data_IF_404106960693
#
_entry.id   IF_404106960693
#
_cell.length_a   1.000
_cell.length_b   1.000
_cell.length_c   1.000
_cell.angle_alpha   90.00
_cell.angle_beta   90.00
_cell.angle_gamma   90.00
#
_symmetry.space_group_name_H-M   'P 1'
#
loop_
_entity.id
_entity.type
_entity.pdbx_description
1 polymer ?
#
# COMPACT_ATOMS: atom_id res chain seq x y z
N UNK A 1 13.50 -14.16 -58.72
CA UNK A 1 13.39 -14.81 -57.67
C UNK A 1 13.17 -13.42 -56.23
N UNK A 2 11.94 -13.56 -56.50
CA UNK A 2 11.92 -11.90 -55.19
C UNK A 2 11.49 -12.50 -54.03
N UNK A 3 12.10 -12.53 -52.90
CA UNK A 3 11.65 -12.93 -51.40
C UNK A 3 11.06 -11.69 -50.87
N UNK A 4 9.60 -11.77 -50.06
CA UNK A 4 9.10 -10.68 -49.64
C UNK A 4 9.81 -10.07 -47.65
N UNK A 5 9.63 -8.84 -47.40
CA UNK A 5 10.04 -8.63 -46.15
C UNK A 5 9.74 -9.32 -45.17
N UNK A 6 11.15 -9.04 -44.06
CA UNK A 6 10.91 -9.55 -42.89
C UNK A 6 11.04 -7.99 -41.81
N UNK A 7 10.05 -7.07 -41.93
CA UNK A 7 10.30 -6.31 -40.58
C UNK A 7 8.99 -6.75 -39.91
N UNK A 8 9.39 -7.49 -39.34
CA UNK A 8 8.00 -7.42 -37.98
C UNK A 8 9.26 -6.64 -36.61
N UNK A 9 8.87 -5.26 -36.53
CA UNK A 9 9.20 -4.56 -35.08
C UNK A 9 7.58 -4.30 -35.05
N UNK A 10 7.21 -4.83 -34.04
CA UNK A 10 6.44 -3.92 -32.91
C UNK A 10 5.77 -5.42 -31.84
N UNK A 11 6.08 -4.87 -30.45
CA UNK A 11 5.14 -5.63 -29.73
C UNK A 11 4.73 -5.83 -28.33
N UNK A 12 6.25 -5.70 -27.94
CA UNK A 12 6.29 -6.92 -26.17
C UNK A 12 5.59 -5.76 -25.45
N UNK A 13 5.07 -4.60 -26.00
CA UNK A 13 3.95 -4.18 -24.55
C UNK A 13 2.52 -4.74 -24.54
N UNK A 14 1.98 -5.23 -25.82
CA UNK A 14 0.92 -5.85 -25.63
C UNK A 14 0.52 -6.88 -25.43
N UNK A 15 1.78 -7.81 -24.89
CA UNK A 15 0.69 -9.24 -24.68
C UNK A 15 1.76 -10.21 -23.41
N UNK A 16 1.41 -9.72 -21.82
CA UNK A 16 2.54 -10.75 -21.07
C UNK A 16 2.16 -12.01 -21.01
N UNK A 17 2.51 -12.60 -21.23
CA UNK A 17 2.89 -14.21 -21.48
C UNK A 17 3.00 -14.92 -23.32
N UNK A 18 3.72 -13.91 -23.66
CA UNK A 18 4.59 -14.76 -25.07
C UNK A 18 5.65 -14.66 -24.83
N UNK A 19 6.20 -15.70 -24.63
CA UNK A 19 7.73 -15.83 -24.82
C UNK A 19 8.20 -16.31 -26.09
N UNK A 20 8.31 -14.81 -26.51
CA UNK A 20 8.92 -14.40 -28.24
C UNK A 20 10.24 -15.29 -28.35
N UNK A 21 10.39 -16.30 -28.95
CA UNK A 21 11.86 -16.73 -29.16
C UNK A 21 12.79 -16.19 -29.79
N UNK A 22 13.26 -15.13 -29.46
CA UNK A 22 14.05 -14.31 -30.57
C UNK A 22 15.61 -14.58 -30.87
N UNK A 23 14.56 -15.46 -32.03
CA UNK A 23 15.52 -15.66 -33.09
C UNK A 23 16.21 -14.63 -34.36
N UNK A 24 16.93 -14.19 -33.98
CA UNK A 24 17.76 -13.10 -34.60
C UNK A 24 18.32 -13.45 -36.08
N UNK A 25 18.44 -12.31 -36.93
CA UNK A 25 19.05 -12.73 -38.29
C UNK A 25 19.99 -13.59 -38.20
N UNK A 26 19.72 -15.16 -38.87
CA UNK A 26 21.41 -15.79 -38.40
C UNK A 26 22.76 -15.24 -39.10
N UNK A 27 23.22 -16.49 -39.59
CA UNK A 27 24.64 -16.35 -39.76
C UNK A 27 24.18 -15.94 -41.73
N UNK A 28 25.05 -14.28 -41.95
CA UNK A 28 24.83 -13.54 -43.31
C UNK A 28 26.37 -13.50 -43.48
N UNK A 29 26.83 -13.44 -44.90
CA UNK A 29 28.42 -12.60 -45.35
C UNK A 29 28.72 -11.15 -44.73
N UNK A 30 27.47 -10.60 -44.15
CA UNK A 30 28.26 -9.20 -43.32
C UNK A 30 28.28 -9.56 -41.77
N UNK A 31 27.37 -10.86 -40.89
CA UNK A 31 27.70 -11.35 -39.78
C UNK A 31 27.87 -12.47 -40.05
N UNK A 32 29.11 -13.38 -40.05
CA UNK A 32 29.01 -14.63 -40.25
C UNK A 32 29.53 -14.92 -38.90
N UNK A 33 29.32 -14.63 -37.79
CA UNK A 33 29.60 -14.71 -36.54
C UNK A 33 27.84 -15.25 -35.64
N UNK A 34 26.88 -14.58 -36.60
CA UNK A 34 25.37 -14.81 -36.36
C UNK A 34 25.46 -13.77 -34.77
N UNK A 35 26.14 -12.60 -34.85
CA UNK A 35 26.17 -12.35 -33.57
C UNK A 35 24.50 -11.35 -33.45
N UNK A 36 23.60 -11.85 -32.30
CA UNK A 36 22.87 -11.59 -32.08
C UNK A 36 23.09 -11.59 -30.31
N UNK A 37 22.35 -10.21 -29.80
CA UNK A 37 22.39 -9.86 -28.33
C UNK A 37 21.04 -10.63 -28.00
N UNK A 38 21.85 -11.96 -27.27
CA UNK A 38 20.77 -12.53 -26.75
C UNK A 38 19.89 -11.66 -25.28
N UNK A 39 19.15 -11.45 -25.39
CA UNK A 39 18.64 -10.73 -24.06
C UNK A 39 18.59 -11.88 -22.49
N UNK A 40 19.53 -11.72 -22.06
CA UNK A 40 19.76 -12.35 -20.57
C UNK A 40 19.11 -11.91 -19.84
N UNK A 41 18.31 -10.38 -19.70
CA UNK A 41 17.45 -10.16 -18.65
C UNK A 41 16.52 -11.28 -18.58
N UNK A 42 17.01 -12.01 -17.27
CA UNK A 42 16.07 -12.82 -16.41
C UNK A 42 14.72 -11.74 -16.34
N UNK A 43 13.41 -11.73 -16.77
CA UNK A 43 12.78 -11.30 -15.89
C UNK A 43 12.59 -10.96 -14.13
N UNK A 44 12.72 -9.84 -14.11
CA UNK A 44 12.73 -9.95 -12.62
C UNK A 44 11.64 -10.76 -11.48
N UNK A 45 12.26 -11.83 -11.00
CA UNK A 45 11.57 -12.48 -10.57
C UNK A 45 10.05 -11.77 -9.21
N UNK A 46 10.79 -10.42 -8.75
CA UNK A 46 9.31 -9.78 -8.16
C UNK A 46 9.09 -8.33 -8.93
N UNK A 47 7.53 -8.86 -9.24
CA UNK A 47 7.18 -7.46 -10.05
C UNK A 47 7.04 -6.53 -9.27
N UNK A 48 7.27 -5.24 -9.73
CA UNK A 48 7.50 -4.02 -9.08
C UNK A 48 6.06 -3.60 -7.76
N UNK A 49 4.92 -4.34 -8.62
CA UNK A 49 3.71 -4.30 -7.94
C UNK A 49 3.76 -4.89 -6.46
N UNK A 50 4.71 -5.93 -5.66
CA UNK A 50 4.45 -6.82 -4.73
C UNK A 50 4.74 -5.78 -3.72
N UNK A 51 5.59 -5.03 -3.97
CA UNK A 51 6.25 -3.60 -3.44
C UNK A 51 5.52 -2.35 -3.35
N UNK A 52 4.25 -2.50 -3.89
CA UNK A 52 3.62 -0.98 -3.52
C UNK A 52 2.89 -0.67 -2.02
N UNK A 53 3.39 0.39 -1.51
CA UNK A 53 3.42 0.61 0.24
C UNK A 53 1.87 0.51 -0.17
N UNK A 54 1.37 -0.57 0.95
CA UNK A 54 -0.42 -0.49 1.29
C UNK A 54 -1.03 0.43 1.16
N UNK A 55 -1.68 1.10 0.50
CA UNK A 55 -2.69 2.33 0.54
C UNK A 55 -3.26 2.97 2.09
N UNK A 56 -2.20 3.60 2.52
CA UNK A 56 -2.80 4.08 4.14
C UNK A 56 -3.74 5.31 3.67
N UNK A 57 -4.70 5.48 4.36
CA UNK A 57 -5.27 7.15 4.55
C UNK A 57 -4.40 8.19 4.50
N UNK A 58 -3.51 8.27 5.00
CA UNK A 58 -2.61 9.47 4.26
C UNK A 58 -1.91 9.64 2.84
N UNK A 59 -2.25 8.26 2.10
CA UNK A 59 -1.91 8.64 0.81
C UNK A 59 -3.30 8.99 0.40
N UNK A 60 -4.85 8.96 1.21
CA UNK A 60 -5.77 9.32 0.34
C UNK A 60 -6.30 11.28 0.54
N UNK A 61 -4.97 12.14 1.29
CA UNK A 61 -4.97 13.46 1.61
C UNK A 61 -3.92 13.89 0.79
N UNK A 62 -4.14 15.17 0.46
CA UNK A 62 -2.96 16.19 -0.13
C UNK A 62 -1.80 16.19 0.92
N UNK A 63 -2.33 16.93 1.86
CA UNK A 63 -1.19 17.23 3.34
C UNK A 63 -1.64 16.37 4.41
N UNK A 64 -0.50 15.39 4.56
CA UNK A 64 -0.22 14.11 5.48
C UNK A 64 -0.15 14.77 6.62
N UNK A 65 0.12 15.30 7.28
CA UNK A 65 0.36 16.36 8.23
C UNK A 65 -0.71 17.14 8.43
N UNK A 66 -1.45 17.36 7.88
CA UNK A 66 -2.98 18.05 8.48
C UNK A 66 -3.80 16.90 8.84
N UNK A 67 -4.00 15.74 8.46
CA UNK A 67 -4.40 14.54 8.84
C UNK A 67 -3.93 14.23 10.26
N UNK A 68 -2.66 14.22 10.14
CA UNK A 68 -1.68 13.42 11.38
C UNK A 68 -2.31 14.69 12.72
N UNK A 69 -1.96 15.75 12.31
CA UNK A 69 -2.75 16.80 13.40
C UNK A 69 -4.21 16.59 13.91
N UNK A 70 -4.93 16.24 13.15
CA UNK A 70 -6.32 16.48 13.30
C UNK A 70 -6.70 14.82 14.35
N UNK A 71 -5.91 13.84 13.87
CA UNK A 71 -5.51 12.55 14.73
C UNK A 71 -5.56 12.90 16.09
N UNK A 72 -4.34 13.74 16.10
CA UNK A 72 -3.55 13.98 17.51
C UNK A 72 -4.68 15.05 18.46
N UNK A 73 -5.93 16.09 17.64
CA UNK A 73 -6.71 16.59 18.20
C UNK A 73 -7.68 15.37 18.57
N UNK A 74 -8.01 14.65 17.99
CA UNK A 74 -8.90 13.61 17.85
C UNK A 74 -8.72 12.61 19.73
N UNK A 75 -7.71 12.36 19.48
CA UNK A 75 -6.94 11.74 20.57
C UNK A 75 -6.78 12.37 22.02
N UNK A 76 -6.73 13.40 21.73
CA UNK A 76 -6.57 14.53 23.03
C UNK A 76 -7.96 14.54 23.57
N UNK A 77 -9.60 14.54 22.12
CA UNK A 77 -10.29 15.31 22.76
C UNK A 77 -11.37 13.36 23.46
N UNK A 78 -10.46 12.14 23.05
CA UNK A 78 -10.98 11.50 23.63
C UNK A 78 -10.75 11.27 24.69
N UNK A 79 -9.23 11.76 25.44
CA UNK A 79 -8.71 11.29 26.47
C UNK A 79 -9.43 12.63 27.41
N UNK A 80 -9.88 13.86 27.68
CA UNK A 80 -10.94 14.39 28.00
C UNK A 80 -11.90 13.70 27.93
N UNK A 81 -13.04 13.08 27.59
CA UNK A 81 -13.61 12.45 27.45
C UNK A 81 -13.87 11.68 28.33
N UNK A 82 -12.23 10.50 28.56
CA UNK A 82 -12.25 9.26 29.44
C UNK A 82 -12.26 9.79 30.25
N UNK A 83 -11.59 11.26 30.86
CA UNK A 83 -11.49 11.86 32.10
C UNK A 83 -12.55 12.15 32.73
N UNK A 84 -13.58 12.56 32.02
CA UNK A 84 -14.97 13.33 32.69
C UNK A 84 -15.36 11.83 33.13
N UNK A 85 -15.79 10.85 32.33
CA UNK A 85 -15.81 9.90 33.21
C UNK A 85 -15.20 9.42 34.30
N UNK A 86 -13.80 8.71 34.05
CA UNK A 86 -13.23 8.84 35.28
C UNK A 86 -13.34 9.73 36.92
N UNK A 87 -13.08 10.61 36.27
CA UNK A 87 -13.53 12.00 37.45
C UNK A 87 -14.76 11.51 38.52
N UNK A 88 -16.06 11.45 37.35
CA UNK A 88 -17.27 10.90 38.05
C UNK A 88 -17.34 9.36 38.73
N UNK A 89 -16.07 8.84 38.26
CA UNK A 89 -16.35 7.22 38.39
C UNK A 89 -16.27 7.65 40.48
N UNK A 90 -15.36 8.67 40.50
CA UNK A 90 -15.21 8.58 42.17
C UNK A 90 -15.93 9.10 43.24
N UNK A 91 -16.74 9.53 42.07
CA UNK A 91 -18.14 10.22 42.96
C UNK A 91 -19.24 9.36 42.55
N UNK A 92 -19.90 8.93 41.57
CA UNK A 92 -20.71 8.00 41.31
C UNK A 92 -20.83 6.12 41.65
N UNK A 93 -19.56 5.77 41.98
CA UNK A 93 -19.30 4.47 42.53
C UNK A 93 -19.65 4.28 43.70
N UNK A 94 -19.63 5.48 44.57
CA UNK A 94 -19.97 5.71 46.02
C UNK A 94 -21.81 5.54 46.04
N UNK A 95 -22.18 5.41 45.30
CA UNK A 95 -23.88 5.57 44.70
C UNK A 95 -24.00 4.05 44.37
N UNK A 96 -23.17 3.15 43.50
CA UNK A 96 -23.38 1.89 43.61
C UNK A 96 -23.71 1.86 41.79
N UNK A 97 -23.95 2.55 40.83
CA UNK A 97 -24.20 2.99 40.06
C UNK A 97 -23.42 3.53 38.72
N UNK A 98 -22.43 3.11 38.53
CA UNK A 98 -21.56 3.68 37.35
C UNK A 98 -21.39 2.71 36.26
N UNK A 99 -22.15 1.72 35.85
CA UNK A 99 -21.84 0.55 35.17
C UNK A 99 -21.93 1.73 33.66
N UNK A 100 -22.38 2.06 33.54
CA UNK A 100 -22.57 2.89 31.75
C UNK A 100 -21.47 3.73 31.88
N UNK A 101 -20.59 4.81 32.74
CA UNK A 101 -19.60 5.31 32.53
C UNK A 101 -18.61 3.92 32.67
N UNK A 102 -18.41 3.15 33.08
CA UNK A 102 -17.57 2.12 32.76
C UNK A 102 -17.58 1.23 30.99
N UNK A 103 -19.03 1.29 30.60
CA UNK A 103 -18.99 0.95 29.58
C UNK A 103 -18.73 2.20 28.56
N UNK A 104 -18.77 3.38 28.69
CA UNK A 104 -18.61 4.34 28.41
C UNK A 104 -16.76 4.42 27.65
N UNK A 105 -16.12 4.49 28.65
CA UNK A 105 -14.71 4.34 29.25
C UNK A 105 -14.24 3.50 28.15
N UNK A 106 -14.49 2.18 28.08
CA UNK A 106 -14.19 1.00 27.28
C UNK A 106 -14.65 1.26 25.47
N UNK A 107 -15.74 1.98 25.76
CA UNK A 107 -15.99 2.07 23.72
C UNK A 107 -14.53 2.69 23.46
N UNK A 108 -14.72 4.63 24.17
CA UNK A 108 -13.73 5.04 24.09
C UNK A 108 -12.37 5.55 24.08
N UNK A 109 -11.76 3.95 24.98
CA UNK A 109 -10.23 3.39 25.03
C UNK A 109 -10.13 2.48 23.45
N UNK A 110 -11.08 1.60 22.91
CA UNK A 110 -11.16 0.86 22.11
C UNK A 110 -10.97 1.55 20.51
N UNK A 111 -11.90 3.23 20.20
CA UNK A 111 -11.40 3.79 19.76
C UNK A 111 -9.93 4.59 19.57
N UNK A 112 -9.86 5.20 20.46
CA UNK A 112 -8.50 5.12 20.68
C UNK A 112 -7.19 3.93 20.07
N UNK A 113 -7.31 2.72 20.62
CA UNK A 113 -6.50 1.86 19.83
C UNK A 113 -6.73 1.74 18.36
N UNK A 114 -7.89 2.01 18.05
CA UNK A 114 -8.36 2.08 16.40
C UNK A 114 -7.64 3.12 15.80
N UNK A 115 -7.36 4.08 16.42
CA UNK A 115 -6.42 5.61 15.89
C UNK A 115 -5.37 5.11 16.11
N UNK A 116 -4.89 4.49 16.86
CA UNK A 116 -3.40 4.51 17.09
C UNK A 116 -2.90 3.29 15.47
N UNK A 117 -4.05 2.24 15.49
CA UNK A 117 -3.66 1.60 14.04
C UNK A 117 -3.45 2.30 12.73
N UNK A 118 -4.45 2.75 12.69
CA UNK A 118 -4.80 4.04 11.70
C UNK A 118 -3.18 4.42 11.62
N UNK A 119 -2.56 5.58 12.83
CA UNK A 119 -1.53 6.66 12.85
C UNK A 119 -0.29 5.18 12.41
N UNK A 120 -0.16 4.11 12.76
CA UNK A 120 0.34 3.09 12.48
C UNK A 120 0.45 2.30 10.44
N UNK A 121 -0.42 3.01 10.09
CA UNK A 121 -0.80 2.28 9.00
C UNK A 121 -1.16 0.81 8.49
N UNK A 122 -1.55 0.48 10.01
CA UNK A 122 -2.08 -0.82 10.27
C UNK A 122 -3.69 -1.69 10.33
N UNK A 123 -4.75 -0.18 9.49
CA UNK A 123 -5.70 -0.26 9.08
C UNK A 123 -6.25 -1.68 8.72
#
# INVERSE_FOLDING_TARGET
>A
MSGTPNVAFQNEAKYPHQTTEFRGPGVSAENPAGAFPRDTRQPDPDPIEAHRPKSTIFGAIENPYALQEALTKLEAGLDEVINLFQAEKNTLAREGNFTKGKEGIELFESWKQQLERIKAGQE
#
